data_IF_097097678848
#
_entry.id   IF_097097678848
#
_cell.length_a   1.000
_cell.length_b   1.000
_cell.length_c   1.000
_cell.angle_alpha   90.00
_cell.angle_beta   90.00
_cell.angle_gamma   90.00
#
_symmetry.space_group_name_H-M   'P 1'
#
loop_
_entity.id
_entity.type
_entity.pdbx_description
1 polymer ?
#
# COMPACT_ATOMS: atom_id res chain seq x y z
N UNK A 1 -2.42 11.58 21.53
CA UNK A 1 -2.47 10.72 20.19
C UNK A 1 -2.80 11.77 19.12
N UNK A 2 -2.46 11.50 18.00
CA UNK A 2 -2.79 12.26 16.89
C UNK A 2 -4.04 11.88 16.38
N UNK A 3 -4.98 12.84 16.11
CA UNK A 3 -6.52 12.84 15.54
C UNK A 3 -6.44 12.05 14.27
N UNK A 4 -6.83 11.33 13.52
CA UNK A 4 -7.31 10.24 12.32
C UNK A 4 -7.42 11.02 11.41
N UNK A 5 -8.81 12.40 11.83
CA UNK A 5 -8.72 13.65 10.70
C UNK A 5 -7.07 14.27 10.75
N UNK A 6 -6.55 14.68 11.53
CA UNK A 6 -4.69 15.35 11.29
C UNK A 6 -4.20 14.23 10.46
N UNK A 7 -4.13 13.43 10.98
CA UNK A 7 -3.45 11.41 9.97
C UNK A 7 -3.85 11.79 8.37
N UNK A 8 -5.22 12.01 8.06
CA UNK A 8 -5.65 12.34 6.65
C UNK A 8 -5.02 13.29 6.06
N UNK A 9 -4.94 14.46 6.39
CA UNK A 9 -4.81 16.15 6.19
C UNK A 9 -3.01 15.44 5.90
N UNK A 10 -2.20 15.37 6.85
CA UNK A 10 -0.94 15.04 6.89
C UNK A 10 -0.38 13.99 5.71
N UNK A 11 -1.17 13.00 5.63
CA UNK A 11 -0.68 11.81 4.88
C UNK A 11 0.35 12.32 3.22
N UNK A 12 -1.27 12.86 2.69
CA UNK A 12 -0.12 13.29 1.60
C UNK A 12 1.21 13.94 1.13
N UNK A 13 1.62 14.26 2.37
CA UNK A 13 2.81 15.24 2.05
C UNK A 13 4.30 14.47 2.55
N UNK A 14 3.46 12.66 2.92
CA UNK A 14 4.49 11.99 3.02
C UNK A 14 4.64 11.02 1.21
N UNK A 15 3.80 11.63 0.75
CA UNK A 15 3.63 10.74 -0.73
C UNK A 15 4.54 11.13 -1.34
N UNK A 16 5.34 10.31 -2.37
CA UNK A 16 6.26 10.75 -3.53
C UNK A 16 6.25 9.95 -5.06
N UNK A 17 6.38 10.69 -6.00
CA UNK A 17 6.22 10.14 -7.52
C UNK A 17 4.66 9.35 -7.52
N UNK A 18 4.81 8.00 -7.76
CA UNK A 18 3.60 7.08 -8.33
C UNK A 18 2.54 7.45 -7.13
N UNK A 19 3.16 7.57 -5.25
CA UNK A 19 2.21 7.19 -4.89
C UNK A 19 1.31 8.58 -4.65
N UNK A 20 1.97 9.90 -5.11
CA UNK A 20 0.98 10.95 -5.30
C UNK A 20 0.45 11.42 -5.97
N UNK A 21 0.74 10.62 -7.22
CA UNK A 21 -0.06 10.43 -8.71
C UNK A 21 -1.52 9.64 -8.18
N UNK A 22 -1.43 8.54 -7.57
CA UNK A 22 -2.50 7.76 -7.22
C UNK A 22 -3.32 8.30 -5.87
N UNK A 23 -2.86 9.15 -4.81
CA UNK A 23 -4.12 9.97 -4.38
C UNK A 23 -4.71 11.15 -5.53
N UNK A 24 -3.97 11.76 -5.92
CA UNK A 24 -4.95 12.84 -6.73
C UNK A 24 -5.59 12.53 -7.63
N UNK A 25 -5.58 10.99 -8.18
CA UNK A 25 -6.74 10.48 -8.75
C UNK A 25 -7.69 9.95 -7.75
N UNK A 26 -8.03 9.98 -6.60
CA UNK A 26 -8.93 9.50 -5.53
C UNK A 26 -9.70 10.60 -5.83
N UNK A 27 -11.49 9.87 -6.35
CA UNK A 27 -12.32 10.69 -6.73
C UNK A 27 -12.81 11.64 -5.02
N UNK A 28 -13.40 13.03 -5.34
CA UNK A 28 -13.60 13.38 -4.14
C UNK A 28 -14.31 12.48 -3.19
N UNK A 29 -14.39 13.38 -2.36
CA UNK A 29 -14.76 12.76 -0.74
C UNK A 29 -14.98 11.07 -0.90
N UNK A 30 -14.22 10.33 -1.30
CA UNK A 30 -13.97 9.06 -1.30
C UNK A 30 -13.27 8.29 -0.22
N UNK A 31 -12.74 9.28 0.93
CA UNK A 31 -11.82 9.53 2.17
C UNK A 31 -12.30 10.15 3.21
N UNK A 32 -12.64 9.09 3.57
CA UNK A 32 -14.03 9.70 5.37
C UNK A 32 -13.15 9.30 6.68
N UNK A 33 -12.30 8.69 6.34
CA UNK A 33 -11.84 8.61 7.71
C UNK A 33 -9.98 7.99 7.53
N UNK A 34 -9.40 8.60 8.63
CA UNK A 34 -7.81 7.32 8.76
C UNK A 34 -8.04 5.74 8.27
N UNK A 35 -8.94 5.00 8.45
CA UNK A 35 -9.08 3.86 8.47
C UNK A 35 -9.29 3.47 6.62
N UNK A 36 -10.43 4.35 6.22
CA UNK A 36 -10.59 4.26 4.76
C UNK A 36 -9.29 4.76 3.99
N UNK A 37 -8.76 5.26 4.38
CA UNK A 37 -7.29 6.02 3.55
C UNK A 37 -6.54 4.57 3.38
N UNK A 38 -6.45 4.20 4.64
CA UNK A 38 -5.10 2.82 4.77
C UNK A 38 -5.74 2.01 4.04
N UNK A 39 -6.84 1.33 3.69
CA UNK A 39 -7.56 0.61 3.55
C UNK A 39 -7.54 0.73 1.45
N UNK A 40 -7.47 1.75 1.28
CA UNK A 40 -7.29 2.24 0.14
C UNK A 40 -6.33 2.22 -0.73
N UNK A 41 -5.02 2.44 0.09
CA UNK A 41 -3.92 2.94 0.23
C UNK A 41 -3.27 1.33 0.31
N UNK A 42 -3.69 0.44 0.82
CA UNK A 42 -3.06 -1.28 0.76
C UNK A 42 -3.60 -1.79 -0.21
N UNK A 43 -5.35 -1.60 -0.65
CA UNK A 43 -5.29 -2.34 -1.68
C UNK A 43 -4.39 -1.74 -3.43
N UNK A 44 -4.14 -0.40 -2.95
CA UNK A 44 -3.50 -0.15 -4.68
C UNK A 44 -2.35 -0.47 -4.83
N UNK A 45 -1.58 -0.42 -3.24
CA UNK A 45 0.17 -0.28 -3.08
C UNK A 45 0.58 -1.81 -2.61
N UNK A 46 -0.28 -2.50 -2.27
CA UNK A 46 -0.50 -4.23 -1.92
C UNK A 46 -0.38 -4.69 -3.08
N UNK A 47 1.17 -4.97 -3.71
CA UNK A 47 0.88 -6.16 -4.70
C UNK A 47 0.82 -7.37 -4.49
N UNK A 48 -0.54 -7.52 -4.14
CA UNK A 48 -0.99 -9.17 -3.59
C UNK A 48 -0.78 -10.02 -5.01
N UNK A 49 0.99 -10.26 -5.51
CA UNK A 49 0.82 -11.32 -5.97
C UNK A 49 0.57 -12.47 -4.82
N UNK A 50 -0.32 -13.19 -4.71
CA UNK A 50 -0.48 -14.40 -4.40
C UNK A 50 0.08 -15.30 -4.94
N UNK A 51 1.48 -15.43 -5.05
CA UNK A 51 2.14 -16.75 -5.37
C UNK A 51 1.76 -18.04 -5.12
N UNK A 52 1.28 -18.80 -5.61
CA UNK A 52 1.04 -20.03 -5.36
C UNK A 52 1.94 -20.68 -4.16
N UNK A 53 1.26 -20.91 -3.15
CA UNK A 53 2.15 -21.61 -2.17
C UNK A 53 2.78 -23.09 -1.82
N UNK A 54 2.62 -24.01 -3.33
CA UNK A 54 3.37 -25.06 -3.44
C UNK A 54 4.64 -25.10 -3.62
N UNK A 55 5.34 -26.53 -3.42
CA UNK A 55 6.57 -27.64 -3.36
C UNK A 55 7.41 -26.64 -4.55
N UNK A 56 6.48 -26.60 -5.47
CA UNK A 56 7.24 -26.14 -7.04
C UNK A 56 7.54 -25.14 -6.93
N UNK A 57 6.83 -24.22 -6.45
CA UNK A 57 6.91 -22.64 -6.07
C UNK A 57 8.39 -22.23 -4.75
N UNK A 58 8.59 -23.40 -4.00
CA UNK A 58 9.51 -23.42 -2.80
C UNK A 58 10.87 -23.65 -3.85
N UNK A 59 10.62 -24.57 -4.42
CA UNK A 59 11.77 -25.30 -4.99
C UNK A 59 12.43 -24.76 -6.39
N UNK A 60 11.92 -23.42 -6.92
CA UNK A 60 12.05 -22.70 -7.66
C UNK A 60 12.52 -21.17 -7.39
N UNK A 61 12.90 -21.39 -5.98
CA UNK A 61 13.58 -20.08 -4.89
C UNK A 61 15.21 -20.81 -4.60
N UNK A 62 16.19 -20.17 -5.12
CA UNK A 62 17.30 -20.51 -4.92
C UNK A 62 18.01 -19.72 -3.92
N UNK A 63 18.45 -20.12 -2.90
CA UNK A 63 19.73 -18.59 -1.66
C UNK A 63 20.49 -18.83 -3.06
N UNK A 64 20.90 -16.87 -2.37
CA UNK A 64 22.17 -16.46 -2.79
C UNK A 64 23.45 -17.09 -1.92
N UNK A 65 24.36 -17.34 -2.89
CA UNK A 65 25.28 -17.33 -1.46
C UNK A 65 25.82 -16.39 -0.80
N UNK A 66 25.51 -15.47 -0.47
CA UNK A 66 25.67 -14.37 0.50
C UNK A 66 24.07 -13.75 1.22
N UNK A 67 23.34 -14.77 0.93
CA UNK A 67 21.90 -14.44 1.31
C UNK A 67 21.92 -15.48 2.84
#
# INVERSE_FOLDING_TARGET
MVSGAIRCRLFPTTLRKGAMTWYQSLAPQSVSSWKDLTEQFCRHFTASRRHPKTVATLEAIFQGKDE
#
